data_IF_173052270164
#
_entry.id   IF_173052270164
#
_cell.length_a   1.000
_cell.length_b   1.000
_cell.length_c   1.000
_cell.angle_alpha   90.00
_cell.angle_beta   90.00
_cell.angle_gamma   90.00
#
_symmetry.space_group_name_H-M   'P 1'
#
loop_
_entity.id
_entity.type
_entity.pdbx_description
1 polymer ?
#
# COMPACT_ATOMS: atom_id res chain seq x y z
N UNK A 1 -14.86 21.33 20.45
CA UNK A 1 -15.02 21.56 18.77
C UNK A 1 -13.49 21.07 18.34
N UNK A 2 -13.40 19.86 18.47
CA UNK A 2 -11.53 19.65 18.24
C UNK A 2 -11.39 20.05 16.67
N UNK A 3 -10.41 20.72 16.66
CA UNK A 3 -9.91 21.39 15.90
C UNK A 3 -8.86 20.93 15.27
N UNK A 4 -9.25 20.02 14.05
CA UNK A 4 -8.31 18.59 13.50
C UNK A 4 -7.64 20.10 11.93
N UNK A 5 -6.80 20.28 12.39
CA UNK A 5 -5.68 20.63 11.78
C UNK A 5 -5.11 19.82 11.20
N UNK A 6 -4.87 19.15 9.75
CA UNK A 6 -4.51 18.72 9.06
C UNK A 6 -3.30 18.95 8.57
N UNK A 7 -1.94 19.06 8.45
CA UNK A 7 -0.67 19.88 7.99
C UNK A 7 -0.56 19.32 6.87
N UNK A 8 0.10 20.37 5.96
CA UNK A 8 0.29 20.22 4.57
C UNK A 8 1.40 18.58 4.81
N UNK A 9 1.45 17.92 2.93
CA UNK A 9 2.33 17.37 2.77
C UNK A 9 2.41 17.67 1.70
N UNK A 10 4.14 17.10 0.95
CA UNK A 10 4.37 17.21 -0.33
C UNK A 10 4.24 15.40 -0.50
N UNK A 11 3.31 15.33 -1.82
CA UNK A 11 2.74 13.84 -2.11
C UNK A 11 3.86 13.38 -2.53
N UNK A 12 4.46 12.14 -2.70
CA UNK A 12 5.16 11.02 -3.09
C UNK A 12 4.68 10.11 -3.98
N UNK A 13 5.47 9.10 -5.17
CA UNK A 13 5.02 8.50 -6.26
C UNK A 13 5.34 7.17 -5.20
N UNK A 14 4.87 6.00 -5.43
CA UNK A 14 4.95 5.09 -4.83
C UNK A 14 6.09 4.01 -5.58
N UNK A 15 7.48 3.35 -4.52
CA UNK A 15 8.20 3.14 -4.66
C UNK A 15 8.11 1.60 -6.10
N UNK A 16 7.36 1.36 -6.13
CA UNK A 16 7.11 0.35 -7.30
C UNK A 16 5.85 0.44 -8.14
N UNK A 17 5.64 0.37 -9.56
CA UNK A 17 4.38 0.48 -10.11
C UNK A 17 3.23 0.36 -9.18
N UNK A 18 2.07 0.73 -8.96
CA UNK A 18 1.08 0.61 -8.67
C UNK A 18 0.13 0.32 -10.40
N UNK A 19 -1.37 -0.79 -10.02
CA UNK A 19 -1.66 -0.82 -11.62
C UNK A 19 -2.56 0.39 -11.68
N UNK A 20 -2.56 0.88 -12.91
CA UNK A 20 -3.14 2.35 -13.30
C UNK A 20 -4.58 2.59 -12.95
N UNK A 21 -5.47 1.70 -12.95
CA UNK A 21 -6.98 1.66 -12.76
C UNK A 21 -7.10 2.44 -11.18
N UNK A 22 -6.00 2.15 -10.55
CA UNK A 22 -6.55 2.94 -8.64
C UNK A 22 -5.74 4.15 -8.61
N UNK A 23 -5.22 5.06 -9.71
CA UNK A 23 -4.88 6.55 -9.48
C UNK A 23 -6.33 6.94 -9.68
N UNK A 24 -7.36 6.87 -9.82
CA UNK A 24 -8.84 8.12 -9.57
C UNK A 24 -9.29 7.38 -8.31
N UNK A 25 -9.17 6.02 -8.07
CA UNK A 25 -9.95 5.12 -6.99
C UNK A 25 -9.18 5.99 -5.81
N UNK A 26 -7.65 6.12 -5.74
CA UNK A 26 -6.55 6.66 -4.89
C UNK A 26 -7.02 8.79 -4.45
N UNK A 27 -7.49 9.01 -5.90
CA UNK A 27 -7.90 10.69 -5.86
C UNK A 27 -9.86 10.62 -4.94
N UNK A 28 -10.57 9.52 -4.65
CA UNK A 28 -11.99 9.51 -4.01
C UNK A 28 -11.07 9.41 -3.05
N UNK A 29 -11.02 8.18 -2.51
CA UNK A 29 -10.15 7.52 -1.24
C UNK A 29 -9.77 8.99 -0.79
N UNK A 30 -8.48 9.96 -0.77
CA UNK A 30 -8.30 10.65 -0.61
C UNK A 30 -8.79 12.46 0.21
N UNK A 31 -10.09 12.24 -0.76
CA UNK A 31 -10.74 13.33 -0.68
C UNK A 31 -11.92 13.18 0.34
N UNK A 32 -12.28 12.14 0.55
CA UNK A 32 -13.08 11.14 1.64
C UNK A 32 -12.03 11.02 3.20
N UNK A 33 -11.05 11.08 3.33
CA UNK A 33 -9.99 10.95 4.58
C UNK A 33 -9.43 12.99 4.53
N UNK A 34 -9.36 13.36 3.66
CA UNK A 34 -10.02 14.38 3.67
C UNK A 34 -11.14 15.25 4.83
N UNK A 35 -11.95 14.74 4.36
CA UNK A 35 -13.22 15.40 5.03
C UNK A 35 -13.91 14.95 6.46
N UNK A 36 -13.01 13.65 6.84
CA UNK A 36 -13.44 13.28 8.18
C UNK A 36 -11.91 13.54 9.32
N UNK A 37 -12.66 14.59 10.18
CA UNK A 37 -11.76 15.04 11.28
C UNK A 37 -11.14 13.98 12.37
N UNK A 38 -9.83 13.69 12.49
CA UNK A 38 -8.28 12.74 12.91
C UNK A 38 -7.14 13.85 13.48
N UNK A 39 -6.52 13.37 14.48
CA UNK A 39 -5.70 13.27 14.73
C UNK A 39 -4.14 12.50 14.71
N UNK A 40 -5.03 11.14 14.37
CA UNK A 40 -3.83 9.88 13.78
C UNK A 40 -4.56 9.30 13.17
N UNK A 41 -3.63 9.11 12.02
CA UNK A 41 -3.79 8.30 10.81
C UNK A 41 -3.23 6.89 10.87
N UNK A 42 -4.23 6.35 9.86
CA UNK A 42 -3.37 4.72 10.75
C UNK A 42 -3.67 4.28 9.09
N UNK A 43 -2.78 3.04 8.77
CA UNK A 43 -3.20 2.23 7.70
C UNK A 43 -2.81 0.75 7.52
N UNK A 44 -3.85 0.06 8.33
CA UNK A 44 -3.31 -1.50 8.64
C UNK A 44 -2.84 -1.78 7.42
N UNK A 45 -2.90 -1.79 6.20
CA UNK A 45 -2.57 -2.53 5.05
C UNK A 45 -2.14 -1.91 3.46
N UNK A 46 -0.84 -1.16 4.39
CA UNK A 46 -0.02 -0.10 3.59
C UNK A 46 -0.05 -0.42 2.00
N UNK A 47 1.05 -1.77 2.03
CA UNK A 47 1.30 -1.86 0.48
C UNK A 47 2.56 -1.34 0.22
N UNK A 48 2.44 -0.92 -1.21
CA UNK A 48 3.28 -0.18 -1.54
C UNK A 48 3.12 1.51 -1.42
N UNK A 49 2.45 2.20 -0.21
CA UNK A 49 1.97 3.52 0.13
C UNK A 49 0.79 4.01 -0.76
N UNK A 50 -0.29 3.35 -1.33
CA UNK A 50 -0.41 4.08 -2.59
C UNK A 50 -1.52 5.16 -2.47
N UNK A 51 -2.72 5.43 -0.94
CA UNK A 51 -3.40 6.14 -0.42
C UNK A 51 -2.21 7.11 0.23
N UNK A 52 -0.75 6.28 1.28
CA UNK A 52 -0.53 7.22 2.24
C UNK A 52 0.46 8.20 1.79
N UNK A 53 1.22 7.94 0.83
CA UNK A 53 2.18 8.60 -0.10
C UNK A 53 1.60 9.49 -1.23
N UNK A 54 0.42 9.67 -1.93
CA UNK A 54 -0.51 10.17 -2.55
C UNK A 54 -1.42 11.56 -1.91
N UNK A 55 -1.54 11.19 -0.60
CA UNK A 55 -2.23 12.49 0.36
C UNK A 55 -1.28 13.36 0.21
N UNK A 56 -1.57 14.80 -0.09
CA UNK A 56 -1.56 16.36 0.25
C UNK A 56 -1.25 16.46 1.53
N UNK A 57 -1.77 16.12 2.66
CA UNK A 57 -1.96 16.31 3.87
C UNK A 57 -1.39 15.12 5.09
N UNK A 58 -1.12 15.69 6.10
CA UNK A 58 -0.66 14.37 7.17
C UNK A 58 -1.83 14.93 8.55
N UNK A 59 -1.63 14.04 9.25
CA UNK A 59 -2.11 13.74 10.47
C UNK A 59 -1.21 14.37 11.57
N UNK A 60 -1.99 14.31 12.54
CA UNK A 60 -0.52 15.18 13.36
C UNK A 60 0.38 13.98 13.74
N UNK A 61 0.19 12.27 13.76
CA UNK A 61 0.54 11.35 14.24
C UNK A 61 0.11 10.37 13.47
N UNK A 62 1.14 9.70 12.17
CA UNK A 62 0.38 8.66 11.36
C UNK A 62 1.75 7.51 11.66
N UNK A 63 0.88 6.44 11.08
CA UNK A 63 1.88 4.78 11.04
C UNK A 63 1.20 4.08 9.99
N UNK A 64 1.94 3.58 9.37
CA UNK A 64 1.82 2.57 8.47
C UNK A 64 2.33 1.09 9.00
N UNK A 65 1.66 -0.05 8.31
CA UNK A 65 1.67 -1.03 8.96
C UNK A 65 1.35 -2.01 7.48
N UNK A 66 2.45 -3.50 7.46
CA UNK A 66 2.33 -4.44 6.59
C UNK A 66 2.74 -5.27 6.98
N UNK A 67 2.02 -6.38 6.99
CA UNK A 67 2.47 -7.62 7.66
C UNK A 67 3.82 -8.67 6.75
N UNK A 68 3.87 -7.96 5.46
CA UNK A 68 4.88 -8.44 4.51
C UNK A 68 6.15 -7.79 5.34
N UNK A 69 7.01 -8.61 5.85
CA UNK A 69 8.23 -8.12 6.72
C UNK A 69 9.22 -7.45 5.16
N UNK A 70 8.87 -7.69 4.01
CA UNK A 70 10.19 -6.97 2.84
C UNK A 70 9.33 -5.46 2.74
N UNK A 71 7.47 -5.57 2.71
CA UNK A 71 7.02 -4.33 3.19
C UNK A 71 7.43 -3.37 3.92
N UNK A 72 7.74 -3.71 4.92
CA UNK A 72 7.69 -2.95 6.29
C UNK A 72 9.82 -2.53 6.30
N UNK A 73 10.46 -3.72 5.52
CA UNK A 73 12.07 -3.63 6.05
C UNK A 73 11.98 -2.24 4.44
N UNK A 74 11.65 -2.32 3.36
CA UNK A 74 11.82 -1.44 2.36
C UNK A 74 11.82 0.07 3.19
N UNK A 75 10.46 0.33 3.33
CA UNK A 75 10.11 1.77 4.19
C UNK A 75 10.59 2.05 4.97
N UNK A 76 11.24 1.18 6.08
CA UNK A 76 12.02 1.31 7.23
C UNK A 76 13.74 1.55 6.55
N UNK A 77 14.05 0.97 5.81
CA UNK A 77 15.04 1.23 4.83
C UNK A 77 15.36 2.67 4.03
N UNK A 78 13.89 3.01 3.50
CA UNK A 78 13.83 4.30 2.96
C UNK A 78 13.83 5.28 3.76
N UNK A 79 13.37 5.20 5.42
CA UNK A 79 13.38 6.20 6.10
C UNK A 79 14.89 6.42 7.24
N UNK A 80 15.36 5.13 7.13
CA UNK A 80 16.54 5.55 8.35
C UNK A 80 18.16 5.26 7.48
N UNK A 81 17.91 4.52 6.39
CA UNK A 81 19.04 4.29 5.37
C UNK A 81 18.98 4.67 3.81
N UNK A 82 18.58 5.54 3.87
CA UNK A 82 18.50 6.30 2.43
C UNK A 82 19.36 6.58 1.45
N UNK A 83 20.31 6.76 1.93
CA UNK A 83 21.39 7.43 1.47
C UNK A 83 22.35 6.21 1.22
N UNK A 84 22.59 4.69 2.40
CA UNK A 84 23.12 3.70 2.02
C UNK A 84 22.51 2.72 0.58
N UNK A 85 21.11 2.71 0.90
CA UNK A 85 20.21 2.52 -0.05
C UNK A 85 20.49 2.82 -1.80
N UNK A 86 20.63 4.19 -1.62
CA UNK A 86 20.72 4.60 -2.98
C UNK A 86 21.98 4.52 -3.90
N UNK A 87 23.35 4.87 -2.14
CA UNK A 87 24.79 4.07 -3.03
C UNK A 87 24.47 2.63 -3.50
N UNK A 88 23.90 1.77 -2.92
CA UNK A 88 23.74 0.35 -3.66
C UNK A 88 23.25 -0.22 -4.56
N UNK A 89 22.49 1.30 -4.96
CA UNK A 89 21.05 0.81 -6.08
C UNK A 89 22.07 1.52 -7.31
N UNK A 90 22.57 2.91 -7.07
CA UNK A 90 23.49 3.72 -8.01
C UNK A 90 23.94 3.14 -9.29
N UNK A 91 24.55 1.74 -9.57
CA UNK A 91 25.32 1.23 -10.52
C UNK A 91 24.05 0.26 -11.49
N UNK A 92 22.83 -0.34 -10.34
CA UNK A 92 21.97 -1.39 -10.46
C UNK A 92 21.75 -1.05 -12.34
N UNK A 93 21.45 -1.96 -13.14
CA UNK A 93 20.90 -2.11 -14.73
C UNK A 93 19.67 -3.29 -14.28
N UNK A 94 18.85 -2.83 -15.52
CA UNK A 94 17.83 -3.85 -15.50
C UNK A 94 18.56 -5.16 -16.85
N UNK A 95 18.36 -5.87 -15.46
CA UNK A 95 18.83 -7.69 -16.19
C UNK A 95 17.65 -8.30 -16.49
N UNK A 96 17.72 -9.61 -17.03
CA UNK A 96 16.98 -10.93 -16.53
C UNK A 96 17.82 -11.80 -15.82
N UNK A 97 18.81 -11.94 -16.31
CA UNK A 97 19.97 -12.55 -15.50
C UNK A 97 20.15 -12.37 -14.09
N UNK A 98 19.84 -10.74 -13.88
CA UNK A 98 20.02 -10.39 -12.37
C UNK A 98 18.85 -10.47 -11.58
N UNK A 99 17.78 -10.55 -12.49
CA UNK A 99 16.23 -10.84 -11.83
C UNK A 99 16.37 -12.34 -11.43
N UNK A 100 16.46 -12.85 -12.40
CA UNK A 100 16.69 -14.46 -11.85
C UNK A 100 17.44 -14.90 -10.75
N UNK A 101 18.44 -14.02 -10.31
CA UNK A 101 19.72 -14.57 -10.03
C UNK A 101 19.16 -14.04 -8.47
N UNK A 102 18.80 -12.96 -8.39
CA UNK A 102 17.69 -12.23 -7.12
C UNK A 102 16.67 -12.83 -6.74
N UNK A 103 15.79 -13.32 -7.52
CA UNK A 103 14.85 -14.03 -7.51
C UNK A 103 14.92 -15.72 -6.69
N UNK A 104 16.69 -16.09 -7.30
CA UNK A 104 16.65 -17.58 -6.66
C UNK A 104 17.34 -17.09 -5.28
N UNK A 105 17.96 -15.80 -4.88
CA UNK A 105 18.61 -16.05 -3.72
C UNK A 105 17.51 -16.02 -2.61
N UNK A 106 18.67 -16.74 -1.95
CA UNK A 106 17.52 -16.67 -0.36
C UNK A 106 17.78 -15.63 0.14
N UNK A 107 16.34 -15.15 0.88
CA UNK A 107 16.57 -13.76 1.01
C UNK A 107 16.53 -13.96 2.57
N UNK A 108 17.02 -14.92 3.48
CA UNK A 108 16.80 -15.35 4.76
C UNK A 108 18.74 -15.13 5.35
N UNK A 109 19.51 -14.91 4.14
CA UNK A 109 20.95 -14.65 4.24
C UNK A 109 21.36 -13.07 3.79
N UNK A 110 20.41 -12.52 3.57
CA UNK A 110 20.37 -11.28 2.99
C UNK A 110 20.61 -10.26 4.63
N UNK A 111 21.38 -9.22 4.60
CA UNK A 111 20.79 -7.93 5.14
C UNK A 111 19.89 -7.04 4.70
N UNK A 112 19.53 -6.74 5.94
CA UNK A 112 18.10 -5.77 5.37
C UNK A 112 18.55 -4.89 4.53
N UNK A 113 19.22 -4.13 4.15
CA UNK A 113 19.88 -3.12 2.65
C UNK A 113 19.21 -3.95 1.91
N UNK A 114 20.15 -5.11 1.29
CA UNK A 114 20.01 -5.75 0.61
C UNK A 114 18.81 -6.56 0.15
N UNK A 115 17.73 -6.94 1.13
CA UNK A 115 16.86 -7.81 0.61
C UNK A 115 15.67 -6.13 0.35
N UNK A 116 16.03 -5.24 0.87
CA UNK A 116 14.79 -3.80 0.93
C UNK A 116 14.99 -3.41 -0.96
N UNK A 117 16.74 -3.57 -1.10
CA UNK A 117 17.25 -3.22 -2.85
C UNK A 117 16.19 -4.41 -3.63
N UNK A 118 16.50 -5.85 -3.51
CA UNK A 118 16.15 -6.82 -3.75
C UNK A 118 14.40 -6.83 -4.28
N UNK A 119 14.13 -6.72 -3.24
CA UNK A 119 12.38 -6.58 -3.08
C UNK A 119 12.30 -5.21 -3.89
N UNK A 120 12.76 -3.85 -4.24
CA UNK A 120 12.22 -3.34 -5.11
C UNK A 120 13.13 -3.51 -6.35
N UNK A 121 13.76 -3.87 -6.59
CA UNK A 121 14.39 -4.56 -7.85
C UNK A 121 13.37 -5.42 -8.85
N UNK A 122 12.97 -6.71 -7.86
CA UNK A 122 11.83 -7.43 -8.38
C UNK A 122 10.62 -6.91 -8.73
N UNK A 123 10.59 -6.07 -7.96
CA UNK A 123 8.83 -5.17 -7.51
C UNK A 123 9.08 -4.56 -9.06
N UNK A 124 10.08 -3.87 -9.61
CA UNK A 124 9.78 -2.73 -10.72
C UNK A 124 9.93 -3.79 -11.55
N UNK A 125 10.93 -4.73 -12.17
CA UNK A 125 11.61 -5.47 -13.05
C UNK A 125 10.22 -6.45 -13.95
N UNK A 126 9.37 -7.09 -12.64
CA UNK A 126 8.20 -8.07 -12.75
C UNK A 126 7.17 -7.32 -13.34
N UNK A 127 6.38 -8.43 -14.38
CA UNK A 127 5.75 -8.34 -15.35
C UNK A 127 3.83 -8.28 -14.11
N UNK A 128 3.65 -7.28 -14.33
CA UNK A 128 2.73 -6.98 -13.63
C UNK A 128 3.10 -6.30 -11.80
N UNK A 129 4.24 -5.97 -11.33
CA UNK A 129 4.65 -5.74 -10.21
C UNK A 129 4.33 -6.85 -9.27
N UNK A 130 4.40 -8.25 -9.64
CA UNK A 130 3.95 -9.39 -9.19
C UNK A 130 5.63 -10.13 -8.34
N UNK A 131 6.98 -9.35 -8.68
CA UNK A 131 7.68 -10.21 -8.35
C UNK A 131 8.14 -11.97 -9.23
N UNK A 132 6.88 -12.31 -10.09
CA UNK A 132 7.15 -13.50 -10.28
C UNK A 132 7.93 -13.97 -11.47
N UNK A 133 7.91 -13.09 -12.60
CA UNK A 133 8.17 -13.25 -13.43
C UNK A 133 8.80 -12.01 -14.23
N UNK A 134 9.60 -11.92 -14.65
CA UNK A 134 10.35 -10.69 -15.60
C UNK A 134 9.55 -10.24 -16.76
N UNK A 135 9.48 -8.69 -16.25
CA UNK A 135 8.38 -8.24 -17.27
C UNK A 135 8.73 -7.76 -18.86
N UNK A 136 8.39 -8.00 -19.50
CA UNK A 136 8.43 -7.70 -21.23
C UNK A 136 7.41 -6.55 -21.63
N UNK A 137 7.72 -5.65 -22.14
CA UNK A 137 7.18 -4.62 -22.70
C UNK A 137 7.57 -4.22 -24.07
N UNK A 138 7.56 -4.61 -25.12
CA UNK A 138 8.47 -4.05 -26.64
C UNK A 138 7.73 -2.56 -26.28
N UNK A 139 8.76 -1.82 -26.65
CA UNK A 139 8.67 -0.08 -26.75
C UNK A 139 8.52 0.88 -25.41
N UNK A 140 8.75 -0.07 -24.62
CA UNK A 140 9.23 0.51 -23.11
C UNK A 140 10.59 0.63 -22.72
N UNK A 141 11.01 1.87 -22.38
CA UNK A 141 12.21 1.43 -21.15
C UNK A 141 12.33 0.79 -20.39
N UNK A 142 13.69 0.52 -19.75
CA UNK A 142 13.64 0.05 -18.76
C UNK A 142 13.10 0.05 -17.69
N UNK A 143 13.05 -0.62 -16.59
CA UNK A 143 11.63 -0.15 -15.57
C UNK A 143 12.50 0.19 -14.13
N UNK A 144 14.04 -0.34 -13.90
CA UNK A 144 14.72 0.40 -13.28
C UNK A 144 15.76 0.93 -13.56
N UNK A 145 15.31 2.28 -13.59
CA UNK A 145 16.21 3.74 -14.21
C UNK A 145 16.72 4.31 -12.50
N UNK A 146 17.74 4.01 -12.49
CA UNK A 146 17.98 4.98 -10.76
C UNK A 146 17.98 6.17 -10.92
N UNK A 147 18.05 7.29 -12.42
CA UNK A 147 18.24 8.52 -12.39
C UNK A 147 16.51 9.07 -12.14
N UNK A 148 15.40 8.18 -12.61
CA UNK A 148 13.91 8.78 -11.95
C UNK A 148 13.70 8.30 -10.73
N UNK A 149 14.38 6.67 -10.47
CA UNK A 149 13.69 6.32 -9.20
C UNK A 149 14.30 6.70 -7.89
N UNK A 150 15.67 7.37 -7.97
CA UNK A 150 15.76 8.14 -6.84
C UNK A 150 15.23 9.28 -6.73
N UNK A 151 14.95 10.25 -7.14
CA UNK A 151 13.91 11.17 -7.00
C UNK A 151 12.82 10.79 -6.59
N UNK A 152 12.00 9.91 -6.98
CA UNK A 152 11.07 9.33 -6.10
C UNK A 152 11.34 8.59 -4.67
N UNK A 153 12.50 8.13 -4.46
CA UNK A 153 12.81 7.13 -3.52
C UNK A 153 13.09 8.84 -2.15
N UNK A 154 13.79 9.72 -2.66
CA UNK A 154 13.72 10.94 -1.64
C UNK A 154 12.44 11.62 -1.32
N UNK A 155 11.60 12.04 -1.83
CA UNK A 155 10.58 12.12 -1.89
C UNK A 155 9.49 11.49 -0.91
N UNK A 156 9.63 9.77 -1.31
CA UNK A 156 9.28 8.75 -0.25
C UNK A 156 10.49 9.12 1.34
N UNK A 157 11.40 8.96 1.47
CA UNK A 157 12.43 9.25 2.77
C UNK A 157 11.84 10.34 3.18
N UNK A 158 11.55 11.48 2.56
CA UNK A 158 11.00 13.19 3.16
C UNK A 158 9.59 12.48 3.56
N UNK A 159 8.83 11.92 2.70
CA UNK A 159 7.68 11.52 3.29
C UNK A 159 7.10 10.88 4.72
N UNK A 160 7.86 10.12 4.54
CA UNK A 160 7.78 9.05 5.70
C UNK A 160 8.82 9.56 7.04
N UNK A 161 9.33 10.76 7.07
CA UNK A 161 9.62 11.70 8.39
C UNK A 161 8.95 12.08 9.34
N UNK A 162 9.10 11.01 10.47
CA UNK A 162 8.23 11.10 11.74
C UNK A 162 7.00 10.47 11.91
N UNK A 163 7.24 9.37 10.49
CA UNK A 163 5.61 8.11 10.34
C UNK A 163 6.27 6.69 11.39
N UNK A 164 5.51 6.40 12.33
CA UNK A 164 5.78 5.23 12.87
C UNK A 164 5.62 4.04 11.60
N UNK A 165 6.26 2.96 11.78
CA UNK A 165 6.16 1.90 10.50
C UNK A 165 6.15 0.47 11.60
N UNK A 166 5.09 -0.15 11.41
CA UNK A 166 5.04 -1.32 12.38
C UNK A 166 4.98 -2.72 11.59
N UNK A 167 4.78 -3.80 12.04
CA UNK A 167 4.65 -4.93 11.27
C UNK A 167 3.87 -5.49 12.60
N UNK A 168 2.33 -5.72 12.61
CA UNK A 168 1.54 -6.47 12.86
C UNK A 168 0.44 -7.29 12.53
N UNK A 169 -0.04 -7.98 12.86
CA UNK A 169 -1.25 -8.14 12.70
C UNK A 169 -2.33 -7.69 12.52
N UNK A 170 -3.31 -7.02 11.28
CA UNK A 170 -4.03 -5.99 11.60
C UNK A 170 -4.61 -5.81 12.67
N UNK A 171 -5.71 -7.00 12.85
CA UNK A 171 -6.55 -6.77 14.63
C UNK A 171 -5.34 -6.32 15.33
N UNK A 172 -4.63 -6.80 15.74
CA UNK A 172 -3.51 -6.19 17.04
C UNK A 172 -3.15 -4.57 16.69
N UNK A 173 -2.65 -4.01 15.59
CA UNK A 173 -2.54 -2.83 14.96
C UNK A 173 -3.57 -1.60 15.65
N UNK A 174 -5.16 -2.24 15.21
CA UNK A 174 -6.30 -1.72 14.73
C UNK A 174 -6.80 -1.42 16.28
N UNK A 175 -6.66 -2.62 17.30
CA UNK A 175 -6.87 -2.68 18.43
C UNK A 175 -5.75 -1.60 19.62
N UNK A 176 -4.43 -1.14 18.67
CA UNK A 176 -3.33 -0.59 19.51
C UNK A 176 -3.59 0.80 19.45
N UNK A 177 -4.52 1.23 18.43
CA UNK A 177 -4.29 2.64 17.98
C UNK A 177 -5.45 2.93 18.21
N UNK A 178 -6.66 2.11 18.42
CA UNK A 178 -8.15 2.50 18.66
C UNK A 178 -8.57 3.89 19.50
N UNK A 179 -8.97 4.70 18.78
CA UNK A 179 -9.02 5.82 19.57
C UNK A 179 -9.98 7.03 18.96
N UNK A 180 -10.89 7.88 20.00
CA UNK A 180 -11.97 8.91 19.30
C UNK A 180 -11.23 9.67 18.26
N UNK A 181 -10.09 9.85 18.25
CA UNK A 181 -9.51 10.97 16.80
C UNK A 181 -8.52 10.17 16.77
N UNK A 182 -8.92 9.13 15.72
CA UNK A 182 -7.79 7.76 15.28
C UNK A 182 -8.95 7.03 14.00
N UNK A 183 -7.91 8.22 12.77
CA UNK A 183 -8.47 7.69 11.46
C UNK A 183 -8.06 6.63 10.78
N UNK A 184 -8.41 5.43 10.56
CA UNK A 184 -8.13 4.15 9.87
C UNK A 184 -8.45 3.85 8.39
N UNK A 185 -7.57 3.97 7.29
CA UNK A 185 -7.88 3.54 6.08
C UNK A 185 -7.30 2.33 6.07
N UNK A 186 -8.51 1.41 5.10
CA UNK A 186 -8.22 0.17 5.38
C UNK A 186 -8.08 -0.07 3.93
N UNK A 187 -7.35 -0.89 2.98
CA UNK A 187 -7.18 -1.83 1.65
C UNK A 187 -6.80 -2.89 2.25
N UNK A 188 -6.98 -3.84 2.74
CA UNK A 188 -6.99 -5.60 2.35
C UNK A 188 -7.47 -6.40 1.51
N UNK A 189 -6.47 -7.36 1.35
CA UNK A 189 -6.70 -8.37 0.30
C UNK A 189 -8.58 -8.11 -0.25
N UNK A 190 -8.51 -8.20 -1.11
CA UNK A 190 -9.81 -8.33 -2.22
C UNK A 190 -10.81 -9.66 -2.50
N UNK A 191 -12.07 -9.56 -1.91
CA UNK A 191 -12.82 -10.60 -2.10
C UNK A 191 -12.55 -11.61 -3.42
N UNK A 192 -12.08 -13.06 -3.04
CA UNK A 192 -11.74 -13.96 -4.55
C UNK A 192 -10.08 -13.79 -4.62
N UNK A 193 -9.32 -12.76 -4.27
CA UNK A 193 -7.85 -12.50 -4.24
C UNK A 193 -7.42 -12.69 -2.87
N UNK A 194 -8.23 -13.41 -1.71
CA UNK A 194 -6.85 -14.28 -0.59
C UNK A 194 -5.87 -14.33 -0.97
N UNK A 195 -5.20 -15.33 -1.81
CA UNK A 195 -4.17 -15.92 -1.99
C UNK A 195 -3.09 -15.29 -2.46
N UNK A 196 -3.97 -13.59 -3.03
CA UNK A 196 -2.24 -12.38 -3.20
C UNK A 196 -1.36 -12.56 -2.52
N UNK A 197 -1.51 -12.47 -1.05
CA UNK A 197 -0.67 -12.13 -0.13
C UNK A 197 0.29 -12.85 0.64
N UNK A 198 -0.19 -14.03 -0.37
CA UNK A 198 0.44 -15.43 0.41
C UNK A 198 -0.34 -16.19 1.67
N UNK A 199 -0.04 -17.72 1.83
CA UNK A 199 -0.86 -18.46 3.08
C UNK A 199 -0.98 -17.89 4.28
N UNK A 200 -2.25 -18.03 4.69
CA UNK A 200 -2.29 -17.41 6.27
C UNK A 200 -2.03 -15.58 6.46
N UNK A 201 -1.84 -15.38 6.03
CA UNK A 201 -1.86 -13.70 5.56
C UNK A 201 -3.11 -12.93 6.05
N UNK A 202 -4.39 -13.34 5.04
CA UNK A 202 -6.07 -12.83 5.09
C UNK A 202 -6.62 -13.88 4.35
N UNK A 203 -8.13 -14.45 5.14
CA UNK A 203 -8.70 -15.44 4.50
C UNK A 203 -10.14 -14.71 4.51
N UNK A 204 -10.95 -15.78 3.86
CA UNK A 204 -12.43 -15.38 3.97
C UNK A 204 -12.75 -14.96 5.00
N UNK A 205 -12.63 -15.86 6.27
CA UNK A 205 -13.08 -15.19 7.82
C UNK A 205 -12.55 -14.05 8.43
N UNK A 206 -11.62 -13.49 7.70
CA UNK A 206 -10.80 -12.21 7.89
C UNK A 206 -11.65 -10.98 7.89
N UNK A 207 -12.94 -11.30 6.73
CA UNK A 207 -13.55 -10.27 6.68
C UNK A 207 -14.59 -9.98 7.26
N UNK A 208 -15.36 -11.47 8.02
CA UNK A 208 -16.18 -11.47 9.26
C UNK A 208 -15.47 -10.89 10.38
N UNK A 209 -14.25 -11.23 10.97
CA UNK A 209 -13.54 -10.34 11.88
C UNK A 209 -13.17 -9.45 12.20
N UNK A 210 -12.93 -8.56 10.49
CA UNK A 210 -12.66 -7.47 10.13
C UNK A 210 -13.73 -6.63 10.58
N UNK A 211 -14.86 -7.12 9.68
CA UNK A 211 -16.20 -6.29 10.15
C UNK A 211 -16.90 -6.58 11.69
N UNK A 212 -16.32 -7.74 12.39
CA UNK A 212 -16.91 -7.16 14.06
C UNK A 212 -16.18 -6.62 14.30
N UNK A 213 -15.00 -6.19 14.28
CA UNK A 213 -13.93 -5.55 14.83
C UNK A 213 -14.16 -4.34 14.47
N UNK A 214 -14.95 -3.75 13.78
CA UNK A 214 -15.10 -2.37 13.08
C UNK A 214 -16.08 -2.12 13.72
N UNK A 215 -17.45 -2.54 13.59
CA UNK A 215 -18.29 -2.58 14.53
C UNK A 215 -18.07 -1.95 15.79
N UNK A 216 -17.02 -2.23 16.26
CA UNK A 216 -16.73 -1.76 17.76
C UNK A 216 -16.04 -0.84 18.17
N UNK A 217 -14.92 -0.17 16.81
CA UNK A 217 -14.23 0.59 16.79
C UNK A 217 -14.88 2.29 17.65
N UNK A 218 -13.71 2.44 18.37
CA UNK A 218 -13.42 4.24 18.98
C UNK A 218 -13.17 5.49 17.63
N UNK A 219 -12.49 4.59 16.89
CA UNK A 219 -12.20 5.73 15.90
C UNK A 219 -13.02 5.56 14.98
N UNK A 220 -12.83 6.23 13.49
CA UNK A 220 -13.53 6.44 12.41
C UNK A 220 -12.52 5.50 11.29
N UNK A 221 -13.22 4.66 10.78
CA UNK A 221 -12.36 3.89 9.22
C UNK A 221 -13.05 4.48 7.86
N UNK A 222 -12.51 4.24 6.82
CA UNK A 222 -12.48 4.15 5.62
C UNK A 222 -12.10 2.62 4.96
N UNK A 223 -12.90 1.86 4.48
CA UNK A 223 -12.08 0.75 3.94
C UNK A 223 -12.65 0.63 2.32
N UNK A 224 -11.91 0.26 1.99
CA UNK A 224 -12.07 -0.29 -0.03
C UNK A 224 -11.85 -1.37 -0.12
N UNK A 225 -13.22 -2.10 -0.66
CA UNK A 225 -13.16 -3.64 -1.58
C UNK A 225 -13.35 -3.22 -3.21
N UNK A 226 -13.88 -4.59 -3.74
CA UNK A 226 -14.23 -4.89 -4.77
C UNK A 226 -15.60 -5.02 -4.06
N UNK A 227 -16.75 -4.48 -5.62
CA UNK A 227 -18.16 -4.76 -5.42
C UNK A 227 -18.47 -6.10 -5.78
N UNK A 228 -19.10 -6.72 -4.67
CA UNK A 228 -19.19 -8.27 -4.22
C UNK A 228 -20.34 -8.27 -3.58
N UNK A 229 -21.31 -9.10 -3.85
CA UNK A 229 -22.39 -9.64 -3.06
C UNK A 229 -21.81 -10.15 -1.55
N UNK A 230 -20.54 -11.09 -1.54
CA UNK A 230 -20.25 -11.30 -0.54
C UNK A 230 -19.60 -9.45 0.56
N UNK A 231 -19.20 -9.06 -0.26
CA UNK A 231 -18.63 -8.03 0.65
C UNK A 231 -19.59 -6.81 1.17
N UNK A 232 -20.74 -6.73 0.25
CA UNK A 232 -21.86 -6.11 0.61
C UNK A 232 -22.57 -6.72 1.87
N UNK A 233 -22.73 -8.52 1.60
CA UNK A 233 -23.74 -9.08 2.77
C UNK A 233 -22.93 -8.42 4.49
N UNK A 234 -21.21 -8.88 4.28
CA UNK A 234 -20.34 -9.06 5.43
C UNK A 234 -20.16 -7.44 5.88
N UNK A 235 -20.32 -6.42 4.82
CA UNK A 235 -20.19 -4.69 5.63
C UNK A 235 -21.78 -4.28 5.60
N UNK A 236 -23.03 -5.07 5.36
CA UNK A 236 -23.88 -3.91 5.28
C UNK A 236 -24.50 -3.69 6.46
N UNK A 237 -24.05 -3.45 7.81
CA UNK A 237 -24.34 -2.80 8.86
C UNK A 237 -23.49 -1.09 8.35
N UNK A 238 -22.35 -1.12 7.79
CA UNK A 238 -21.91 -0.01 7.48
C UNK A 238 -22.31 0.84 6.32
N UNK A 239 -22.18 2.15 6.21
CA UNK A 239 -22.56 2.88 5.13
C UNK A 239 -21.60 2.56 3.80
N UNK A 240 -22.46 1.92 2.65
CA UNK A 240 -21.77 1.27 1.60
C UNK A 240 -21.55 2.67 0.43
N UNK A 241 -20.73 3.36 -0.28
CA UNK A 241 -20.95 3.79 -1.43
C UNK A 241 -20.40 2.40 -2.62
N UNK A 242 -20.92 2.67 -4.10
CA UNK A 242 -20.02 2.25 -5.32
C UNK A 242 -19.27 3.36 -5.84
N UNK A 243 -18.44 2.69 -5.93
CA UNK A 243 -17.34 3.72 -6.99
C UNK A 243 -16.95 3.07 -8.66
N UNK A 244 -17.71 3.24 -9.10
CA UNK A 244 -16.98 3.14 -10.61
C UNK A 244 -15.55 3.15 -10.63
N UNK A 245 -15.07 2.14 -11.02
CA UNK A 245 -13.10 2.32 -11.89
C UNK A 245 -13.25 1.71 -13.22
N UNK A 246 -12.55 2.77 -14.11
CA UNK A 246 -12.23 2.00 -15.96
C UNK A 246 -11.07 1.52 -15.03
N UNK A 247 -10.66 -0.03 -15.21
CA UNK A 247 -9.77 -0.77 -15.16
C UNK A 247 -9.29 -0.93 -16.56
N UNK A 248 -8.22 -0.96 -17.02
CA UNK A 248 -7.44 -0.47 -18.24
C UNK A 248 -6.19 -1.97 -18.03
N UNK A 249 -7.01 -3.51 -18.11
CA UNK A 249 -5.52 -4.21 -18.09
C UNK A 249 -5.41 -4.89 -19.76
N UNK A 250 -4.47 -4.62 -20.69
CA UNK A 250 -4.49 -5.68 -21.57
C UNK A 250 -5.12 -5.85 -22.63
N UNK A 251 -5.22 -5.69 -23.88
CA UNK A 251 -6.40 -5.42 -25.20
C UNK A 251 -7.18 -6.29 -24.75
N UNK A 252 -8.18 -6.22 -24.33
CA UNK A 252 -9.38 -6.53 -24.38
C UNK A 252 -10.63 -5.87 -23.95
N UNK A 253 -12.11 -5.74 -23.94
CA UNK A 253 -12.86 -5.01 -23.36
C UNK A 253 -13.05 -4.93 -22.16
N UNK A 254 -12.85 -3.85 -21.95
CA UNK A 254 -12.64 -3.29 -20.56
C UNK A 254 -13.48 -4.08 -19.72
N UNK A 255 -13.70 -5.37 -18.56
CA UNK A 255 -14.51 -4.91 -17.86
C UNK A 255 -14.94 -4.28 -16.64
N UNK A 256 -16.16 -4.05 -15.85
CA UNK A 256 -16.34 -2.92 -15.26
C UNK A 256 -16.58 -3.56 -14.21
N UNK A 257 -15.85 -3.46 -13.41
CA UNK A 257 -15.27 -3.84 -12.05
C UNK A 257 -15.86 -3.03 -11.01
N UNK A 258 -16.47 -3.07 -10.37
CA UNK A 258 -17.10 -2.03 -9.46
C UNK A 258 -16.17 -2.12 -8.40
N UNK A 259 -15.81 -1.14 -7.46
CA UNK A 259 -15.06 -1.13 -6.02
C UNK A 259 -16.29 0.00 -5.21
N UNK A 260 -16.24 -0.58 -3.63
CA UNK A 260 -16.93 -0.05 -3.06
C UNK A 260 -16.17 0.99 -1.92
N UNK A 261 -16.69 1.60 -1.45
CA UNK A 261 -15.84 2.43 -0.01
C UNK A 261 -17.14 2.61 0.88
N UNK A 262 -16.45 1.98 2.17
CA UNK A 262 -17.43 1.51 3.16
C UNK A 262 -16.82 2.06 3.97
N UNK A 263 -17.42 2.78 4.97
CA UNK A 263 -17.29 3.95 6.47
C UNK A 263 -18.33 3.92 7.29
N UNK A 264 -17.85 3.88 8.62
CA UNK A 264 -18.81 4.03 9.88
C UNK A 264 -17.23 5.12 10.77
#
# INVERSE_FOLDING_TARGET
>A
MLSTTLLPASPAATPAPYLGGKRNLARRVIARLQAIPHTTYVEPFVGMGGIFLRRPFKARAEVINDISGDVANLFRILQRHYVPLMDMLRWQLTSRAEFERLQAANAETLTDLERAARFLYLQRTAFGGKGRHFGVAPGIPARFDVTKLGATLEEIHERLAGVVIERLPYAQLIARYDRPETLFYLDPPYWGCEKDYGPGVFDRGDFERLAEQLAGIKGRFLLSLNDTPGVRDVFGRFDIEAVETTYTVAKGAGSKVGEVLISG
#
